data_IF_408284952915
#
_entry.id   IF_408284952915
#
_cell.length_a   1.000
_cell.length_b   1.000
_cell.length_c   1.000
_cell.angle_alpha   90.00
_cell.angle_beta   90.00
_cell.angle_gamma   90.00
#
_symmetry.space_group_name_H-M   'P 1'
#
loop_
_entity.id
_entity.type
_entity.pdbx_description
1 polymer ?
#
# COMPACT_ATOMS: atom_id res chain seq x y z
N UNK A 1 -8.33 8.31 8.50
CA UNK A 1 -8.11 7.19 8.75
C UNK A 1 -6.56 6.69 9.40
N UNK A 2 -7.29 6.38 11.28
CA UNK A 2 -6.30 5.91 11.85
C UNK A 2 -5.91 4.82 11.34
N UNK A 3 -4.62 4.95 10.99
CA UNK A 3 -3.81 3.80 10.59
C UNK A 3 -3.21 3.22 12.43
N UNK A 4 -3.87 2.55 12.28
CA UNK A 4 -3.53 1.49 13.76
C UNK A 4 -2.59 0.88 13.89
N UNK A 5 -1.69 1.76 14.52
CA UNK A 5 -0.36 1.43 15.07
C UNK A 5 0.27 0.07 15.51
N UNK A 6 -1.06 -0.81 16.44
CA UNK A 6 -1.21 -2.06 16.56
C UNK A 6 -0.67 -2.89 14.76
N UNK A 7 -1.56 -2.80 14.23
CA UNK A 7 -1.50 -3.57 12.41
C UNK A 7 0.48 -3.13 12.24
N UNK A 8 0.94 -1.81 11.84
CA UNK A 8 1.83 -1.59 11.98
C UNK A 8 3.18 -2.54 12.30
N UNK A 9 2.49 -2.61 13.71
CA UNK A 9 3.67 -3.35 14.60
C UNK A 9 3.73 -4.96 14.23
N UNK A 10 2.36 -5.17 14.21
CA UNK A 10 2.09 -6.93 13.52
C UNK A 10 3.06 -7.41 12.32
N UNK A 11 2.85 -6.26 11.76
CA UNK A 11 3.38 -6.13 10.33
C UNK A 11 4.45 -6.14 9.77
N UNK A 12 5.00 -5.34 10.73
CA UNK A 12 6.63 -5.38 10.56
C UNK A 12 7.30 -6.39 11.57
N UNK A 13 6.38 -7.02 12.53
CA UNK A 13 7.21 -8.34 12.99
C UNK A 13 6.79 -9.85 12.10
N UNK A 14 5.63 -9.74 11.26
CA UNK A 14 5.69 -10.50 10.01
C UNK A 14 6.53 -10.49 8.88
N UNK A 15 7.09 -9.48 8.88
CA UNK A 15 7.95 -9.09 7.82
C UNK A 15 9.51 -9.39 8.30
N UNK A 16 10.06 -9.12 9.18
CA UNK A 16 11.04 -9.46 10.13
C UNK A 16 11.14 -11.48 9.36
N UNK A 17 9.97 -11.74 10.30
CA UNK A 17 10.50 -13.12 10.30
C UNK A 17 9.77 -13.61 9.04
N UNK A 18 9.36 -13.23 8.26
CA UNK A 18 9.23 -13.54 6.62
C UNK A 18 10.75 -13.34 6.05
N UNK A 19 11.45 -12.01 6.47
CA UNK A 19 13.03 -11.99 5.66
C UNK A 19 14.13 -13.12 6.35
N UNK A 20 13.89 -13.12 7.69
CA UNK A 20 14.53 -14.65 8.00
C UNK A 20 14.76 -15.62 7.91
N UNK A 21 13.53 -16.58 7.67
CA UNK A 21 12.97 -17.26 7.00
C UNK A 21 13.22 -17.35 5.68
N UNK A 22 13.37 -16.02 4.45
CA UNK A 22 13.25 -16.18 3.26
C UNK A 22 12.38 -16.46 2.43
N UNK A 23 11.12 -15.93 3.33
CA UNK A 23 9.78 -16.22 2.39
C UNK A 23 8.67 -15.56 2.71
N UNK A 24 9.71 -13.93 1.71
CA UNK A 24 8.94 -12.59 1.67
C UNK A 24 7.75 -12.70 0.54
N UNK A 25 8.49 -13.42 -0.43
CA UNK A 25 7.24 -13.28 -1.72
C UNK A 25 6.37 -14.46 -1.30
N UNK A 26 6.70 -15.13 -0.67
CA UNK A 26 5.24 -16.76 -0.52
C UNK A 26 3.85 -15.85 0.92
N UNK A 27 4.89 -15.02 1.99
CA UNK A 27 3.94 -14.70 2.52
C UNK A 27 3.29 -13.03 1.88
N UNK A 28 3.84 -12.56 0.94
CA UNK A 28 3.35 -11.33 0.28
C UNK A 28 1.93 -11.73 -0.66
N UNK A 29 2.31 -12.96 -1.27
CA UNK A 29 0.88 -13.28 -2.03
C UNK A 29 -0.19 -14.02 -0.98
N UNK A 30 0.01 -14.20 0.09
CA UNK A 30 -0.61 -14.93 0.90
C UNK A 30 -1.31 -13.73 1.49
N UNK A 31 -0.93 -12.43 1.83
CA UNK A 31 -1.28 -11.28 2.19
C UNK A 31 -1.82 -10.25 1.31
N UNK A 32 -1.39 -10.68 0.42
CA UNK A 32 -2.65 -10.06 -0.87
C UNK A 32 -3.86 -10.77 -1.07
N UNK A 33 -3.56 -12.26 -1.02
CA UNK A 33 -4.90 -13.14 -1.15
C UNK A 33 -6.01 -12.65 0.07
N UNK A 34 -5.65 -12.88 1.09
CA UNK A 34 -5.96 -12.34 2.42
C UNK A 34 -6.40 -11.08 2.50
N UNK A 35 -6.22 -9.84 2.03
CA UNK A 35 -7.03 -8.73 1.36
C UNK A 35 -7.76 -8.69 0.38
N UNK A 36 -7.64 -9.26 -0.45
CA UNK A 36 -8.45 -9.29 -1.72
C UNK A 36 -9.96 -10.41 -1.24
N UNK A 37 -9.61 -11.62 -0.52
CA UNK A 37 -10.62 -12.36 -0.18
C UNK A 37 -11.50 -11.90 0.77
N UNK A 38 -11.57 -10.79 1.58
CA UNK A 38 -11.63 -9.97 3.02
C UNK A 38 -12.44 -9.06 1.99
N UNK A 39 -12.20 -7.92 1.07
CA UNK A 39 -12.79 -7.55 0.39
C UNK A 39 -14.36 -7.66 -0.66
N UNK A 40 -13.63 -9.09 -0.93
CA UNK A 40 -14.70 -9.77 -2.05
C UNK A 40 -16.25 -10.06 -0.85
N UNK A 41 -15.69 -10.31 0.07
CA UNK A 41 -16.83 -11.07 0.98
C UNK A 41 -17.11 -10.34 2.25
N UNK A 42 -18.35 -9.67 2.19
CA UNK A 42 -18.80 -8.82 3.33
C UNK A 42 -19.30 -9.49 4.85
N UNK A 43 -19.23 -11.07 4.66
CA UNK A 43 -19.92 -11.97 5.63
C UNK A 43 -18.47 -12.18 5.82
N UNK A 44 -17.41 -12.28 5.51
CA UNK A 44 -15.95 -12.32 6.26
C UNK A 44 -15.66 -11.08 7.25
N UNK A 45 -15.87 -10.12 6.29
CA UNK A 45 -15.50 -8.75 7.22
C UNK A 45 -16.36 -8.68 8.55
N UNK A 46 -17.30 -9.56 8.20
CA UNK A 46 -18.62 -9.27 9.77
C UNK A 46 -18.35 -10.26 10.74
N UNK A 47 -17.78 -11.59 10.41
CA UNK A 47 -17.36 -12.40 11.09
C UNK A 47 -16.15 -12.23 11.64
N UNK A 48 -15.39 -11.34 10.88
CA UNK A 48 -13.32 -10.93 11.93
C UNK A 48 -14.03 -9.96 13.18
N UNK A 49 -15.09 -8.65 12.81
CA UNK A 49 -15.30 -7.79 13.47
C UNK A 49 -16.33 -8.18 14.71
N UNK A 50 -17.26 -9.59 14.21
CA UNK A 50 -17.91 -9.93 15.21
C UNK A 50 -17.82 -10.22 16.80
N UNK A 51 -18.08 -9.58 17.41
CA UNK A 51 -17.44 -10.01 19.17
C UNK A 51 -18.67 -11.04 19.34
N UNK A 52 -19.15 -11.39 18.89
CA UNK A 52 -20.33 -12.88 19.40
C UNK A 52 -19.38 -14.07 18.94
N UNK A 53 -18.58 -14.07 18.07
CA UNK A 53 -18.22 -15.39 17.68
C UNK A 53 -17.00 -15.48 18.06
N UNK A 54 -16.60 -16.71 19.21
CA UNK A 54 -15.22 -17.11 19.78
C UNK A 54 -14.06 -16.92 18.91
N UNK A 55 -13.01 -16.56 19.42
CA UNK A 55 -11.99 -16.43 18.57
C UNK A 55 -11.09 -17.55 18.24
N UNK A 56 -11.56 -19.15 18.51
CA UNK A 56 -11.17 -19.91 17.84
C UNK A 56 -12.02 -20.24 17.65
N UNK A 57 -13.41 -19.96 16.88
CA UNK A 57 -13.93 -20.49 15.67
C UNK A 57 -13.62 -19.87 14.46
N UNK A 58 -13.53 -18.09 14.37
CA UNK A 58 -12.83 -17.42 13.54
C UNK A 58 -11.53 -17.97 13.27
N UNK A 59 -10.39 -18.68 14.05
CA UNK A 59 -9.22 -19.32 13.50
C UNK A 59 -9.39 -20.40 12.48
N UNK A 60 -10.42 -21.35 13.29
CA UNK A 60 -10.88 -22.27 12.41
C UNK A 60 -11.34 -21.91 10.99
N UNK A 61 -12.54 -20.92 10.92
CA UNK A 61 -12.59 -20.90 9.36
C UNK A 61 -11.55 -19.91 8.69
N UNK A 62 -10.78 -19.38 9.30
CA UNK A 62 -9.53 -18.61 8.68
C UNK A 62 -8.75 -19.69 7.54
N UNK A 63 -8.03 -20.63 8.84
CA UNK A 63 -6.92 -21.87 8.33
C UNK A 63 -8.16 -22.84 7.28
N UNK A 64 -9.43 -23.08 7.47
CA UNK A 64 -10.06 -23.85 5.97
C UNK A 64 -9.87 -22.54 4.69
N UNK A 65 -10.75 -21.39 4.61
CA UNK A 65 -10.22 -20.60 4.03
C UNK A 65 -8.59 -20.74 3.07
N UNK A 66 -8.17 -20.06 4.07
CA UNK A 66 -6.10 -19.98 4.11
C UNK A 66 -5.60 -21.49 3.88
N UNK A 67 -6.44 -22.94 3.72
CA UNK A 67 -5.41 -24.06 4.03
C UNK A 67 -4.21 -23.85 3.21
N UNK A 68 -3.65 -23.55 2.33
CA UNK A 68 -2.38 -23.12 1.51
C UNK A 68 -1.47 -22.40 1.42
N UNK A 69 -1.75 -21.58 2.26
CA UNK A 69 -1.02 -20.29 3.00
C UNK A 69 0.56 -20.85 3.68
N UNK A 70 1.35 -19.90 3.33
CA UNK A 70 2.77 -20.57 3.99
C UNK A 70 2.42 -20.30 5.76
N UNK A 71 3.59 -21.14 6.02
CA UNK A 71 3.50 -21.60 7.88
C UNK A 71 3.62 -20.13 8.85
N UNK A 72 3.94 -19.07 8.23
CA UNK A 72 4.19 -17.96 8.65
C UNK A 72 2.52 -17.05 8.90
N UNK A 73 1.86 -17.22 7.94
CA UNK A 73 0.42 -16.53 7.87
C UNK A 73 -0.32 -17.21 8.99
N UNK A 74 -0.21 -18.47 8.84
CA UNK A 74 -0.98 -19.74 10.15
C UNK A 74 -0.34 -18.60 11.69
N UNK A 75 1.05 -19.14 12.01
CA UNK A 75 1.32 -18.21 12.80
C UNK A 75 0.95 -17.13 13.47
N UNK A 76 1.13 -16.20 11.99
CA UNK A 76 -0.09 -14.44 12.55
C UNK A 76 -1.63 -14.68 12.85
N UNK A 77 -2.03 -15.26 11.89
CA UNK A 77 -3.69 -16.06 12.71
C UNK A 77 -3.54 -16.77 13.79
N UNK A 78 -2.94 -17.24 14.55
CA UNK A 78 -3.41 -17.86 15.68
C UNK A 78 -2.61 -16.86 16.62
N UNK A 79 -1.41 -16.37 16.38
CA UNK A 79 -1.06 -14.90 17.15
C UNK A 79 -2.24 -13.72 17.31
N UNK A 80 -2.64 -13.11 16.14
CA UNK A 80 -3.65 -12.10 16.12
C UNK A 80 -5.25 -13.02 16.93
N UNK A 81 -5.87 -14.15 16.70
CA UNK A 81 -6.80 -14.60 17.68
C UNK A 81 -6.11 -14.83 19.37
N UNK A 82 -4.85 -15.12 19.55
CA UNK A 82 -4.37 -15.23 21.08
C UNK A 82 -4.54 -13.86 21.62
N UNK A 83 -4.40 -12.76 20.72
CA UNK A 83 -4.21 -11.39 21.42
C UNK A 83 -5.28 -11.00 21.32
N UNK A 84 -6.59 -11.57 21.02
CA UNK A 84 -8.31 -10.70 20.85
C UNK A 84 -8.27 -9.85 19.35
N UNK A 85 -7.47 -9.90 18.69
CA UNK A 85 -6.91 -8.74 17.57
C UNK A 85 -7.36 -9.18 16.23
N UNK A 86 -7.88 -10.36 15.60
CA UNK A 86 -8.48 -11.11 14.78
C UNK A 86 -9.02 -9.71 13.68
N UNK A 87 -10.10 -9.04 14.15
CA UNK A 87 -10.31 -7.71 13.47
C UNK A 87 -9.04 -7.03 12.55
N UNK A 88 -7.87 -7.05 13.02
CA UNK A 88 -6.93 -5.98 12.88
C UNK A 88 -6.45 -7.11 11.29
N UNK A 89 -6.46 -7.94 11.22
CA UNK A 89 -6.16 -8.84 9.97
C UNK A 89 -6.16 -8.34 8.69
N UNK A 90 -6.94 -7.37 7.96
CA UNK A 90 -7.37 -6.59 6.77
C UNK A 90 -6.28 -5.46 6.95
N UNK A 91 -6.20 -4.89 7.73
CA UNK A 91 -4.88 -3.59 7.75
C UNK A 91 -3.80 -4.66 8.20
N UNK A 92 -3.56 -5.52 8.80
CA UNK A 92 -1.89 -6.18 8.97
C UNK A 92 -1.62 -6.61 7.77
N UNK A 93 -2.84 -7.18 6.58
CA UNK A 93 -2.17 -7.63 5.72
C UNK A 93 -1.75 -6.57 4.51
N UNK A 94 -2.38 -5.69 4.83
CA UNK A 94 -2.79 -4.43 3.92
C UNK A 94 -1.21 -3.78 4.39
N UNK A 95 -0.82 -3.40 5.27
CA UNK A 95 0.63 -3.10 5.95
C UNK A 95 1.66 -3.16 5.65
N UNK A 96 1.94 -5.23 5.60
CA UNK A 96 2.91 -6.12 5.03
C UNK A 96 3.25 -5.74 3.55
N UNK A 97 1.94 -5.70 2.58
CA UNK A 97 2.20 -5.50 1.41
C UNK A 97 3.09 -4.36 1.06
N UNK A 98 2.51 -3.30 1.94
CA UNK A 98 3.32 -1.89 1.91
C UNK A 98 5.07 -1.49 2.25
N UNK A 99 4.85 -2.45 3.31
CA UNK A 99 6.12 -2.52 3.83
C UNK A 99 7.12 -3.40 3.37
N UNK A 100 6.38 -4.39 2.34
CA UNK A 100 7.25 -5.42 1.66
C UNK A 100 7.74 -4.57 -0.03
N UNK A 101 6.83 -4.19 -0.41
CA UNK A 101 7.14 -3.07 -1.28
C UNK A 101 8.34 -1.74 -1.15
N UNK A 102 8.30 -1.57 0.44
CA UNK A 102 9.37 -0.69 0.41
C UNK A 102 10.54 -1.58 0.59
N UNK A 103 10.58 -2.46 0.93
CA UNK A 103 12.06 -3.44 1.33
C UNK A 103 12.57 -4.08 0.06
N UNK A 104 11.73 -4.13 -0.97
CA UNK A 104 12.17 -4.31 -1.99
C UNK A 104 12.72 -3.85 -3.16
N UNK A 105 12.15 -2.36 -2.19
CA UNK A 105 12.37 -1.16 -3.45
C UNK A 105 11.91 -0.81 -4.49
N UNK A 106 10.59 -1.29 -4.55
CA UNK A 106 9.46 -1.66 -5.30
C UNK A 106 9.04 -0.61 -5.34
N UNK A 107 8.44 0.73 -5.26
CA UNK A 107 7.78 1.64 -4.79
C UNK A 107 7.22 2.21 -6.10
N UNK A 108 5.58 2.48 -6.30
CA UNK A 108 4.90 2.65 -7.29
C UNK A 108 4.74 4.12 -7.29
N UNK A 109 5.25 4.82 -8.36
CA UNK A 109 4.99 6.38 -8.52
C UNK A 109 3.81 6.49 -9.22
N UNK A 110 2.68 7.34 -8.26
CA UNK A 110 1.45 7.79 -8.97
C UNK A 110 1.75 9.03 -9.82
N UNK A 111 1.41 8.85 -11.29
CA UNK A 111 1.22 9.87 -12.26
C UNK A 111 0.57 10.85 -12.31
N UNK A 112 -0.02 11.54 -11.88
CA UNK A 112 -1.42 12.77 -11.88
C UNK A 112 -1.51 13.20 -13.58
N UNK A 113 -1.69 13.45 -14.16
CA UNK A 113 -1.39 14.00 -15.78
C UNK A 113 -3.17 14.63 -16.62
N UNK A 114 -2.99 15.19 -16.85
CA UNK A 114 -4.65 15.78 -17.94
C UNK A 114 -4.76 14.98 -19.24
N UNK A 115 -4.04 14.89 -19.12
CA UNK A 115 -4.11 13.71 -20.50
C UNK A 115 -3.66 12.35 -20.46
N UNK A 116 -3.69 11.23 -20.94
CA UNK A 116 -2.96 9.91 -20.80
C UNK A 116 -1.59 10.01 -21.19
N UNK A 117 -0.96 8.74 -20.37
CA UNK A 117 0.71 9.42 -20.82
C UNK A 117 0.96 9.09 -22.25
N UNK A 118 1.57 9.60 -22.53
CA UNK A 118 2.78 9.25 -23.79
C UNK A 118 3.72 9.05 -23.71
N UNK A 119 4.36 7.97 -24.46
CA UNK A 119 6.24 7.79 -24.46
C UNK A 119 6.99 8.43 -24.31
N UNK A 120 6.70 9.47 -24.92
CA UNK A 120 7.75 10.90 -24.60
C UNK A 120 7.69 11.63 -22.95
N UNK A 121 6.25 11.17 -22.86
CA UNK A 121 6.31 12.32 -21.12
C UNK A 121 7.05 11.13 -20.35
N UNK A 122 6.45 9.72 -20.57
CA UNK A 122 6.89 8.73 -19.68
C UNK A 122 8.20 8.81 -19.70
N UNK A 123 9.29 8.62 -20.46
CA UNK A 123 11.00 8.91 -20.34
C UNK A 123 11.21 10.56 -19.66
N UNK A 124 10.51 11.50 -19.54
CA UNK A 124 11.05 12.41 -18.98
C UNK A 124 10.64 12.31 -17.68
N UNK A 125 9.57 11.86 -17.24
CA UNK A 125 9.28 11.52 -16.11
C UNK A 125 10.01 10.21 -15.24
N UNK A 126 10.33 9.02 -15.89
CA UNK A 126 11.45 8.53 -15.37
C UNK A 126 12.73 9.32 -15.17
N UNK A 127 13.15 9.72 -16.07
CA UNK A 127 14.52 10.32 -15.81
C UNK A 127 14.56 11.23 -14.84
N UNK A 128 13.31 12.25 -14.36
CA UNK A 128 13.24 12.62 -13.39
C UNK A 128 13.25 11.91 -11.93
N UNK A 129 12.57 10.74 -12.35
CA UNK A 129 12.47 9.63 -10.60
C UNK A 129 13.84 9.10 -10.31
N UNK A 130 14.69 9.35 -11.95
CA UNK A 130 16.27 8.34 -11.52
C UNK A 130 16.82 9.29 -10.68
N UNK A 131 16.60 10.77 -10.63
CA UNK A 131 17.58 11.25 -10.17
C UNK A 131 17.17 11.61 -8.92
N UNK A 132 15.82 11.45 -8.33
CA UNK A 132 14.88 11.06 -6.71
C UNK A 132 15.71 9.81 -6.07
N UNK A 133 15.73 8.54 -6.84
CA UNK A 133 15.77 7.62 -5.83
C UNK A 133 16.38 6.24 -7.63
N UNK A 134 16.90 5.28 -6.62
CA UNK A 134 17.59 4.41 -7.66
C UNK A 134 16.39 3.30 -7.86
N UNK A 135 15.62 2.91 -6.84
CA UNK A 135 14.87 2.23 -6.83
C UNK A 135 13.96 1.87 -8.48
N UNK A 136 13.79 0.50 -8.77
CA UNK A 136 13.01 -0.01 -9.34
C UNK A 136 11.41 1.00 -9.15
N UNK A 137 10.97 1.04 -9.93
CA UNK A 137 9.51 2.27 -10.02
C UNK A 137 8.56 2.21 -10.74
N UNK A 138 7.44 1.69 -10.61
CA UNK A 138 6.43 1.05 -11.80
C UNK A 138 5.43 2.55 -11.38
N UNK A 139 5.19 2.86 -12.59
CA UNK A 139 4.30 3.86 -13.11
C UNK A 139 3.17 3.38 -13.32
N UNK A 140 2.43 4.13 -12.08
CA UNK A 140 0.80 4.20 -12.25
C UNK A 140 0.42 5.35 -13.11
N UNK A 141 -0.75 5.65 -13.88
CA UNK A 141 -1.43 6.98 -14.59
C UNK A 141 -2.70 7.23 -14.43
N UNK A 142 -2.85 8.49 -13.35
CA UNK A 142 -3.93 8.43 -12.44
C UNK A 142 -4.37 10.10 -13.30
N UNK A 143 -5.21 9.75 -14.43
CA UNK A 143 -6.00 11.14 -15.11
C UNK A 143 -6.45 12.44 -14.38
N UNK A 144 -5.93 13.66 -14.25
CA UNK A 144 -6.95 14.62 -13.72
C UNK A 144 -7.15 16.14 -14.57
N UNK A 145 -7.94 16.09 -15.10
CA UNK A 145 -8.06 17.03 -16.07
C UNK A 145 -8.14 19.03 -15.47
N UNK A 146 -8.28 18.52 -13.53
CA UNK A 146 -7.82 19.81 -13.22
C UNK A 146 -6.54 20.37 -12.87
N UNK A 147 -5.92 19.85 -13.60
CA UNK A 147 -3.80 20.40 -13.18
C UNK A 147 -3.65 21.07 -14.92
N UNK A 148 -4.86 21.41 -15.67
CA UNK A 148 -4.66 22.04 -17.02
C UNK A 148 -3.14 21.38 -17.84
N UNK A 149 -2.12 20.92 -17.24
CA UNK A 149 -1.09 20.08 -18.02
C UNK A 149 -0.22 20.23 -16.96
N UNK A 150 0.97 19.33 -17.45
CA UNK A 150 2.08 18.43 -16.87
C UNK A 150 1.92 17.39 -16.13
N UNK A 151 2.42 17.15 -14.94
CA UNK A 151 2.20 15.74 -14.40
C UNK A 151 2.83 16.60 -12.60
N UNK A 152 1.73 15.82 -11.75
CA UNK A 152 2.19 15.68 -10.27
C UNK A 152 2.74 13.69 -10.19
N UNK A 153 3.99 14.31 -9.82
CA UNK A 153 4.48 12.71 -8.94
C UNK A 153 4.12 12.36 -8.01
N UNK A 154 4.14 11.59 -7.32
CA UNK A 154 3.77 11.38 -5.75
C UNK A 154 4.32 9.57 -5.53
N UNK A 155 5.87 9.63 -4.88
CA UNK A 155 6.30 8.56 -4.39
C UNK A 155 6.19 8.54 -2.77
N UNK A 156 5.36 7.65 -2.40
CA UNK A 156 5.00 7.00 -0.77
C UNK A 156 4.78 8.91 -0.82
N UNK A 157 5.40 9.19 0.10
CA UNK A 157 5.52 10.13 0.86
C UNK A 157 5.84 11.59 0.21
N UNK A 158 6.72 11.02 -0.74
CA UNK A 158 7.58 12.43 -1.29
C UNK A 158 6.30 12.96 -2.87
N UNK A 159 5.68 14.12 -2.78
CA UNK A 159 5.24 14.55 -3.58
C UNK A 159 6.51 15.93 -4.42
N UNK A 160 6.58 15.62 -5.73
CA UNK A 160 6.93 16.50 -6.80
C UNK A 160 5.77 17.09 -7.52
N UNK A 161 5.87 17.84 -7.51
CA UNK A 161 4.47 19.14 -8.70
C UNK A 161 5.01 19.97 -9.40
N UNK A 162 4.60 19.49 -10.88
CA UNK A 162 5.76 19.97 -12.28
C UNK A 162 3.76 20.67 -12.84
N UNK A 163 2.64 20.53 -12.39
CA UNK A 163 1.63 21.19 -13.22
C UNK A 163 2.04 22.29 -13.86
N UNK A 164 1.20 22.80 -14.61
CA UNK A 164 0.88 24.60 -15.04
C UNK A 164 0.45 25.26 -14.00
N UNK A 165 -0.72 24.84 -13.37
CA UNK A 165 -1.85 25.07 -12.48
C UNK A 165 -0.69 25.42 -11.52
N UNK A 166 0.29 24.72 -10.92
CA UNK A 166 1.12 25.23 -9.94
C UNK A 166 2.01 26.25 -10.18
N UNK A 167 2.69 26.27 -11.29
CA UNK A 167 3.59 27.36 -12.11
C UNK A 167 2.83 28.69 -11.93
N UNK A 168 1.90 28.82 -11.95
CA UNK A 168 0.83 30.06 -12.67
C UNK A 168 0.62 30.44 -11.50
N UNK A 169 0.47 30.04 -9.98
CA UNK A 169 -0.11 29.82 -8.86
C UNK A 169 1.05 30.70 -8.09
N UNK A 170 2.40 30.04 -8.39
CA UNK A 170 3.90 30.22 -7.77
C UNK A 170 4.00 31.90 -8.68
N UNK A 171 3.67 31.88 -9.47
CA UNK A 171 4.62 33.40 -10.40
C UNK A 171 3.23 34.52 -9.73
N UNK A 172 2.07 33.89 -9.38
CA UNK A 172 0.78 34.95 -9.18
C UNK A 172 1.47 35.45 -7.48
N UNK A 173 1.77 34.91 -6.79
CA UNK A 173 2.71 35.31 -5.29
C UNK A 173 3.70 35.67 -5.97
N UNK A 174 4.68 35.46 -6.04
CA UNK A 174 5.86 36.27 -6.51
C UNK A 174 5.75 37.65 -6.80
N UNK A 175 4.62 38.12 -8.03
CA UNK A 175 4.02 39.17 -7.98
C UNK A 175 3.59 39.86 -7.29
N UNK A 176 2.50 39.14 -6.38
CA UNK A 176 1.87 40.01 -5.26
C UNK A 176 2.59 40.32 -4.16
N UNK A 177 4.02 39.29 -3.83
CA UNK A 177 4.82 39.72 -2.74
C UNK A 177 5.70 40.79 -3.30
N UNK A 178 5.62 41.15 -4.39
CA UNK A 178 6.68 42.11 -5.00
C UNK A 178 6.40 43.43 -4.70
N UNK A 179 4.87 43.07 -4.37
CA UNK A 179 4.46 45.08 -4.31
C UNK A 179 4.20 45.56 -2.74
#
# INVERSE_FOLDING_TARGET
MNESRAALRYAKATLNLAVEKKATDAVDRDMRSIVQTISDSDELKEMLVSPILESSSKEKVLLEIFKNCNEITKEVFSLLVYKKRIDLLNDVAAKYIVLNEDLKGENVAVVTTAVPLTPSLEKKILSQIGKITTNKITLENQIDESIIGGFILRIGDLQYNASISNKLNSLKREFTNSI
#
